data_IF_917351363256
#
_entry.id   IF_917351363256
#
_cell.length_a   1.000
_cell.length_b   1.000
_cell.length_c   1.000
_cell.angle_alpha   90.00
_cell.angle_beta   90.00
_cell.angle_gamma   90.00
#
_symmetry.space_group_name_H-M   'P 1'
#
loop_
_entity.id
_entity.type
_entity.pdbx_description
1 polymer ?
#
# COMPACT_ATOMS: atom_id res chain seq x y z
N UNK A 1 -34.41 -16.79 -51.97
CA UNK A 1 -33.01 -16.56 -51.82
C UNK A 1 -33.19 -15.57 -51.16
N UNK A 2 -31.77 -15.45 -49.93
CA UNK A 2 -32.05 -14.15 -48.84
C UNK A 2 -32.87 -14.32 -47.53
N UNK A 3 -32.32 -14.47 -46.33
CA UNK A 3 -32.43 -14.45 -45.18
C UNK A 3 -31.27 -13.86 -44.53
N UNK A 4 -31.65 -13.03 -43.33
CA UNK A 4 -32.50 -12.60 -43.11
C UNK A 4 -32.01 -11.29 -42.02
N UNK A 5 -32.96 -10.38 -41.67
CA UNK A 5 -33.15 -8.77 -41.03
C UNK A 5 -32.99 -9.56 -39.87
N UNK A 6 -31.31 -9.02 -39.53
CA UNK A 6 -30.85 -9.26 -37.64
C UNK A 6 -29.54 -8.87 -37.89
N UNK A 7 -29.63 -8.08 -36.98
CA UNK A 7 -28.65 -6.78 -36.08
C UNK A 7 -27.85 -5.83 -36.18
N UNK A 8 -28.80 -4.79 -35.42
CA UNK A 8 -27.78 -3.62 -35.56
C UNK A 8 -28.74 -3.02 -33.97
N UNK A 9 -27.95 -3.69 -33.56
CA UNK A 9 -27.91 -3.51 -31.93
C UNK A 9 -26.27 -2.49 -31.51
N UNK A 10 -26.49 -0.86 -31.48
CA UNK A 10 -25.36 -0.42 -31.02
C UNK A 10 -25.11 -0.85 -29.68
N UNK A 11 -24.51 -2.08 -29.11
CA UNK A 11 -23.57 -2.22 -27.96
C UNK A 11 -22.61 -1.02 -27.36
N UNK A 12 -23.21 -0.04 -27.09
CA UNK A 12 -22.13 1.00 -26.36
C UNK A 12 -21.22 0.67 -25.11
N UNK A 13 -20.36 -0.26 -25.91
CA UNK A 13 -19.58 -0.24 -24.60
C UNK A 13 -18.80 0.92 -23.66
N UNK A 14 -19.65 0.94 -22.53
CA UNK A 14 -18.61 1.97 -21.80
C UNK A 14 -18.04 1.26 -21.17
N UNK A 15 -16.65 1.22 -21.53
CA UNK A 15 -15.43 1.05 -21.03
C UNK A 15 -15.56 1.81 -19.48
N UNK A 16 -15.75 1.86 -18.42
CA UNK A 16 -15.70 2.22 -16.92
C UNK A 16 -14.28 1.75 -16.79
N UNK A 17 -13.30 2.75 -17.34
CA UNK A 17 -11.64 2.69 -16.57
C UNK A 17 -11.95 2.88 -15.27
N UNK A 18 -11.96 1.92 -14.67
CA UNK A 18 -11.87 2.54 -12.54
C UNK A 18 -10.46 2.83 -12.74
N UNK A 19 -9.92 4.20 -12.77
CA UNK A 19 -9.08 4.63 -12.61
C UNK A 19 -8.63 4.08 -10.64
N UNK A 20 -7.71 3.77 -10.68
CA UNK A 20 -7.33 3.32 -9.88
C UNK A 20 -6.42 4.53 -9.18
N UNK A 21 -7.18 4.89 -8.26
CA UNK A 21 -6.69 6.13 -7.66
C UNK A 21 -5.58 5.60 -6.61
N UNK A 22 -4.23 6.26 -6.74
CA UNK A 22 -3.16 6.46 -5.97
C UNK A 22 -3.29 6.72 -4.48
N UNK A 23 -3.55 5.95 -3.67
CA UNK A 23 -3.73 6.63 -2.12
C UNK A 23 -2.15 7.42 -1.78
N UNK A 24 -2.80 8.28 -1.78
CA UNK A 24 -1.35 9.33 -1.23
C UNK A 24 -1.63 9.31 0.66
N UNK A 25 -0.49 9.18 0.78
CA UNK A 25 0.00 9.56 2.80
C UNK A 25 0.82 10.20 2.82
N UNK A 26 0.13 11.49 4.12
CA UNK A 26 0.61 12.48 4.10
C UNK A 26 1.05 12.03 5.69
N UNK A 27 2.02 12.57 6.37
CA UNK A 27 2.31 12.38 7.59
C UNK A 27 1.23 13.29 8.38
N UNK A 28 0.59 12.65 9.91
CA UNK A 28 -0.14 13.65 10.72
C UNK A 28 1.28 14.69 11.66
N UNK A 29 1.97 13.86 11.80
CA UNK A 29 3.13 14.67 12.83
C UNK A 29 4.35 14.29 12.34
N UNK A 30 5.01 14.76 13.40
CA UNK A 30 6.61 14.75 13.82
C UNK A 30 7.06 13.24 14.06
N UNK A 31 6.20 12.20 14.69
CA UNK A 31 6.72 11.27 15.26
C UNK A 31 6.93 10.01 14.63
N UNK A 32 7.65 9.08 15.71
CA UNK A 32 8.49 7.86 14.90
C UNK A 32 7.24 7.47 14.43
N UNK A 33 6.29 6.58 15.48
CA UNK A 33 5.33 5.95 14.39
C UNK A 33 4.34 6.30 13.20
N UNK A 34 4.72 7.58 12.93
CA UNK A 34 3.50 8.38 11.98
C UNK A 34 4.71 8.28 11.14
N UNK A 35 6.12 8.28 11.20
CA UNK A 35 7.45 8.29 10.53
C UNK A 35 7.55 6.90 9.72
N UNK A 36 7.16 5.86 10.62
CA UNK A 36 7.50 4.58 10.47
C UNK A 36 5.88 4.16 9.26
N UNK A 37 4.75 4.69 9.24
CA UNK A 37 3.28 4.31 8.80
C UNK A 37 3.60 4.87 7.32
N UNK A 38 4.29 5.81 7.34
CA UNK A 38 4.56 6.63 5.91
C UNK A 38 6.05 5.72 4.71
N UNK A 39 7.02 5.03 5.72
CA UNK A 39 7.55 4.19 5.37
C UNK A 39 7.18 3.25 4.87
N UNK A 40 6.83 2.11 5.89
CA UNK A 40 5.76 1.32 5.24
C UNK A 40 4.70 1.65 4.10
N UNK A 41 4.15 2.34 3.68
CA UNK A 41 3.40 2.71 2.59
C UNK A 41 4.19 3.11 1.28
N UNK A 42 5.37 3.87 1.62
CA UNK A 42 5.68 4.60 0.26
C UNK A 42 7.53 4.66 0.46
N UNK A 43 8.11 4.22 1.80
CA UNK A 43 9.51 4.49 2.16
C UNK A 43 10.16 2.87 1.48
N UNK A 44 11.14 3.32 0.73
CA UNK A 44 12.09 2.14 -0.08
C UNK A 44 12.44 1.53 1.06
N UNK A 45 13.21 -0.27 0.71
CA UNK A 45 13.91 -0.86 2.30
C UNK A 45 15.22 -0.03 2.66
N UNK A 46 15.94 0.93 1.80
CA UNK A 46 16.79 1.56 2.36
C UNK A 46 16.66 2.76 3.40
N UNK A 47 15.49 3.18 3.25
CA UNK A 47 14.95 4.49 4.15
C UNK A 47 14.31 3.95 5.08
N UNK A 48 13.40 2.63 5.24
CA UNK A 48 13.29 1.95 6.08
C UNK A 48 13.66 1.20 7.32
N UNK A 49 15.63 0.99 6.90
CA UNK A 49 16.21 0.11 7.21
C UNK A 49 16.78 0.92 8.27
N UNK A 50 17.21 2.63 7.55
CA UNK A 50 17.93 3.72 8.04
C UNK A 50 17.13 4.36 9.12
N UNK A 51 15.78 4.17 9.08
CA UNK A 51 14.69 4.43 10.21
C UNK A 51 14.90 3.66 11.56
N UNK A 52 15.02 2.27 11.18
CA UNK A 52 15.42 1.57 12.16
C UNK A 52 16.47 1.01 12.62
N UNK A 53 17.52 1.63 11.81
CA UNK A 53 18.69 2.19 12.51
C UNK A 53 19.58 2.53 13.52
N UNK A 54 18.67 3.77 13.12
CA UNK A 54 18.64 5.57 13.59
C UNK A 54 17.67 5.35 14.79
N UNK A 55 16.89 4.29 15.16
CA UNK A 55 15.84 4.05 16.76
C UNK A 55 16.17 3.14 17.42
N UNK A 56 16.01 3.62 18.44
CA UNK A 56 15.91 2.32 19.74
C UNK A 56 15.12 0.93 19.32
N UNK A 57 14.64 1.26 18.39
CA UNK A 57 13.77 -0.22 18.19
C UNK A 57 13.81 -1.34 17.38
N UNK A 58 13.89 -2.76 17.65
CA UNK A 58 14.04 -3.74 16.65
C UNK A 58 12.47 -3.48 15.65
N UNK A 59 13.00 -4.00 14.84
CA UNK A 59 11.72 -4.56 13.49
C UNK A 59 10.70 -5.37 14.49
N UNK A 60 10.49 -6.16 15.65
CA UNK A 60 10.01 -7.18 15.87
C UNK A 60 9.31 -6.10 17.26
N UNK A 61 9.87 -4.70 17.69
CA UNK A 61 9.67 -3.81 18.08
C UNK A 61 8.37 -3.12 17.62
N UNK A 62 8.80 -2.81 16.42
CA UNK A 62 8.01 -1.40 15.86
C UNK A 62 6.95 -2.85 15.48
N UNK A 63 6.50 -4.06 14.60
CA UNK A 63 5.62 -4.36 14.58
C UNK A 63 4.65 -4.72 15.43
N UNK A 64 5.04 -4.86 17.06
CA UNK A 64 4.17 -5.48 17.89
C UNK A 64 3.84 -3.89 18.58
N UNK A 65 3.91 -2.30 18.43
CA UNK A 65 3.85 -1.65 19.37
C UNK A 65 3.24 -0.49 18.01
N UNK A 66 3.59 -0.40 16.40
CA UNK A 66 2.87 0.66 16.04
C UNK A 66 2.09 0.42 15.04
N UNK A 67 0.92 0.68 15.16
CA UNK A 67 -0.35 0.68 13.93
C UNK A 67 -0.79 2.11 13.42
N UNK A 68 -1.10 1.37 11.99
CA UNK A 68 -1.43 2.98 10.94
C UNK A 68 -2.96 2.64 10.63
N UNK A 69 -3.57 3.30 10.67
CA UNK A 69 -4.54 3.62 10.55
C UNK A 69 -5.71 2.36 11.00
N UNK A 70 -5.05 1.88 12.39
CA UNK A 70 -5.87 1.00 13.02
C UNK A 70 -5.30 -0.47 12.43
N UNK A 71 -4.74 -0.88 11.56
CA UNK A 71 -4.01 -1.82 11.30
C UNK A 71 -2.65 -1.78 11.95
N UNK A 72 -1.95 -3.31 11.80
CA UNK A 72 -0.70 -3.41 12.49
C UNK A 72 0.46 -2.85 11.06
N UNK A 73 1.30 -2.59 11.43
CA UNK A 73 2.35 -2.07 10.89
C UNK A 73 2.88 -2.76 9.45
N UNK A 74 2.43 -3.92 9.89
CA UNK A 74 3.38 -4.93 8.77
C UNK A 74 1.65 -5.49 7.78
N UNK A 75 0.54 -5.36 8.34
CA UNK A 75 -0.83 -5.31 7.88
C UNK A 75 -1.05 -4.43 6.70
N UNK A 76 -0.40 -3.08 6.92
CA UNK A 76 -0.74 -1.85 6.41
C UNK A 76 0.26 -1.89 5.69
N UNK A 77 1.59 -2.31 5.48
CA UNK A 77 2.38 -2.77 4.34
C UNK A 77 2.60 -3.29 3.59
N UNK A 78 1.50 -4.48 3.81
CA UNK A 78 0.70 -5.37 2.45
C UNK A 78 0.12 -4.72 1.70
N UNK A 79 -0.42 -3.57 2.40
CA UNK A 79 -1.70 -3.29 1.22
C UNK A 79 -1.53 -1.99 0.32
N UNK A 80 -0.28 -1.59 1.37
CA UNK A 80 0.07 -0.18 0.55
C UNK A 80 1.36 0.32 0.01
N UNK A 81 2.53 -0.61 0.29
CA UNK A 81 4.17 -1.01 -0.04
C UNK A 81 4.25 -1.67 -1.39
N UNK A 82 4.94 -0.94 -2.16
CA UNK A 82 5.08 -1.34 -3.48
C UNK A 82 6.06 -2.42 -3.56
N UNK A 83 6.58 -2.40 -2.15
CA UNK A 83 8.34 -2.82 -2.17
C UNK A 83 7.47 -4.30 -1.28
N UNK A 84 8.04 -5.80 -1.82
CA UNK A 84 8.13 -6.71 -1.39
C UNK A 84 9.26 -6.90 0.12
N UNK A 85 10.08 -6.36 -0.28
CA UNK A 85 11.19 -6.03 1.09
C UNK A 85 11.06 -5.68 2.08
N UNK A 86 9.95 -4.21 2.09
CA UNK A 86 9.81 -3.79 2.99
C UNK A 86 8.35 -4.60 3.60
N UNK A 87 7.32 -5.13 2.97
CA UNK A 87 6.87 -5.53 3.62
C UNK A 87 7.01 -7.00 4.10
N UNK A 88 8.02 -8.34 3.71
CA UNK A 88 9.03 -9.14 4.12
C UNK A 88 9.65 -8.65 5.89
N UNK A 89 10.14 -7.21 5.54
CA UNK A 89 11.11 -6.81 7.32
C UNK A 89 9.63 -6.61 8.10
N UNK A 90 8.77 -6.36 8.17
CA UNK A 90 7.84 -5.78 8.93
C UNK A 90 7.19 -6.65 9.41
N UNK A 91 7.28 -7.98 8.29
CA UNK A 91 6.11 -9.36 9.02
C UNK A 91 6.97 -10.60 9.10
N UNK A 92 8.75 -9.81 9.92
CA UNK A 92 9.75 -10.94 9.82
C UNK A 92 9.62 -11.26 11.63
N UNK A 93 9.05 -12.69 11.84
CA UNK A 93 9.10 -13.28 13.14
C UNK A 93 10.75 -13.31 13.12
#
# INVERSE_FOLDING_TARGET
MEVPMKYLIPIAALLLCASAHSVSFQAADKQFATKMCMLAAKGTPAQLHQAVANSQYSYLGIQKKIQCNGLSIGEFAKRHSPYARVIKRLNRR
#
